data_IF_439595046023
#
_entry.id   IF_439595046023
#
_cell.length_a   1.000
_cell.length_b   1.000
_cell.length_c   1.000
_cell.angle_alpha   90.00
_cell.angle_beta   90.00
_cell.angle_gamma   90.00
#
_symmetry.space_group_name_H-M   'P 1'
#
loop_
_entity.id
_entity.type
_entity.pdbx_description
1 polymer ?
#
# COMPACT_ATOMS: atom_id res chain seq x y z
N UNK A 1 -16.75 17.83 -11.82
CA UNK A 1 -17.43 17.57 -13.32
C UNK A 1 -17.02 16.96 -14.65
N UNK A 2 -15.57 16.76 -14.64
CA UNK A 2 -15.24 15.92 -16.08
C UNK A 2 -15.32 14.44 -15.82
N UNK A 3 -15.50 13.79 -14.30
CA UNK A 3 -15.43 12.13 -14.21
C UNK A 3 -16.84 11.76 -14.54
N UNK A 4 -17.97 12.54 -13.79
CA UNK A 4 -19.53 11.91 -14.05
C UNK A 4 -19.24 12.52 -15.39
N UNK A 5 -19.53 13.37 -16.50
CA UNK A 5 -19.50 13.67 -17.98
C UNK A 5 -18.51 12.25 -18.74
N UNK A 6 -17.14 11.94 -18.33
CA UNK A 6 -16.76 11.21 -19.21
C UNK A 6 -17.30 9.69 -19.14
N UNK A 7 -17.96 9.42 -17.57
CA UNK A 7 -18.17 8.40 -17.03
C UNK A 7 -20.03 8.34 -18.16
N UNK A 8 -20.89 9.45 -18.12
CA UNK A 8 -21.80 9.37 -18.98
C UNK A 8 -21.69 9.46 -20.23
N UNK A 9 -20.89 9.53 -21.02
CA UNK A 9 -20.52 9.59 -22.64
C UNK A 9 -19.48 8.24 -23.00
N UNK A 10 -19.46 7.35 -21.89
CA UNK A 10 -19.33 6.09 -22.50
C UNK A 10 -19.87 5.21 -23.83
N UNK A 11 -18.96 4.96 -24.92
CA UNK A 11 -19.57 4.90 -26.44
C UNK A 11 -19.86 2.75 -26.08
N UNK A 12 -19.06 2.20 -25.39
CA UNK A 12 -18.98 0.74 -25.31
C UNK A 12 -18.82 0.20 -23.87
N UNK A 13 -19.81 0.74 -23.06
CA UNK A 13 -19.76 0.00 -21.19
C UNK A 13 -20.08 -1.28 -21.55
N UNK A 14 -20.26 -2.22 -22.77
CA UNK A 14 -20.85 -3.59 -22.64
C UNK A 14 -19.62 -4.44 -23.09
N UNK A 15 -18.59 -3.88 -23.76
CA UNK A 15 -17.09 -4.29 -24.48
C UNK A 15 -16.37 -4.47 -22.68
N UNK A 16 -15.73 -5.51 -22.88
CA UNK A 16 -14.39 -5.36 -22.02
C UNK A 16 -13.64 -4.58 -22.07
N UNK A 17 -12.73 -4.08 -20.70
CA UNK A 17 -11.92 -2.86 -20.72
C UNK A 17 -10.54 -3.81 -21.68
N UNK A 18 -9.56 -2.85 -22.00
CA UNK A 18 -8.38 -3.10 -22.56
C UNK A 18 -7.43 -4.01 -21.26
N UNK A 19 -7.19 -5.58 -21.03
CA UNK A 19 -6.78 -6.18 -20.17
C UNK A 19 -5.26 -5.38 -19.83
N UNK A 20 -4.84 -4.70 -20.37
CA UNK A 20 -3.45 -4.61 -19.81
C UNK A 20 -3.46 -2.81 -19.81
N UNK A 21 -4.91 -2.54 -19.99
CA UNK A 21 -4.54 -0.91 -19.03
C UNK A 21 -4.31 0.15 -20.09
N UNK A 22 -3.21 -0.10 -21.06
CA UNK A 22 -2.70 0.41 -22.01
C UNK A 22 -2.57 1.93 -22.22
N UNK A 23 -3.99 2.66 -21.89
CA UNK A 23 -4.14 4.05 -21.86
C UNK A 23 -4.29 5.06 -20.48
N UNK A 24 -4.32 3.86 -19.62
CA UNK A 24 -4.08 4.52 -18.27
C UNK A 24 -2.61 4.66 -17.97
N UNK A 25 -2.06 3.75 -18.14
CA UNK A 25 -0.22 3.34 -17.99
C UNK A 25 0.15 4.58 -18.91
N UNK A 26 -0.25 4.69 -20.36
CA UNK A 26 0.36 6.09 -20.87
C UNK A 26 0.32 7.31 -20.08
N UNK A 27 -0.30 7.33 -19.52
CA UNK A 27 -1.37 8.99 -19.08
C UNK A 27 -0.48 8.43 -17.77
N UNK A 28 -0.74 7.65 -17.09
CA UNK A 28 0.36 7.87 -15.60
C UNK A 28 1.75 8.23 -15.81
N UNK A 29 2.36 7.80 -16.62
CA UNK A 29 3.57 7.42 -16.94
C UNK A 29 3.60 8.91 -17.22
N UNK A 30 2.95 9.43 -18.60
CA UNK A 30 3.86 10.96 -18.98
C UNK A 30 3.51 11.94 -17.42
N UNK A 31 2.48 11.62 -16.77
CA UNK A 31 1.79 12.78 -15.50
C UNK A 31 3.28 12.20 -14.39
N UNK A 32 4.02 11.31 -14.17
CA UNK A 32 4.70 10.88 -13.05
C UNK A 32 6.29 10.99 -13.50
N UNK A 33 6.45 11.06 -14.73
CA UNK A 33 7.88 10.96 -15.88
C UNK A 33 8.68 9.66 -15.70
N UNK A 34 7.78 8.81 -15.79
CA UNK A 34 8.34 7.33 -15.51
C UNK A 34 7.66 6.79 -17.13
N UNK A 35 8.69 5.79 -16.96
CA UNK A 35 8.22 4.76 -18.52
C UNK A 35 6.92 4.03 -18.21
N UNK A 36 6.06 3.46 -19.02
CA UNK A 36 4.74 2.26 -18.72
C UNK A 36 5.09 1.20 -17.95
N UNK A 37 6.64 0.45 -18.18
CA UNK A 37 6.92 -0.37 -18.00
C UNK A 37 6.62 -0.62 -16.20
N UNK A 38 7.00 0.42 -15.49
CA UNK A 38 6.84 0.62 -14.05
C UNK A 38 5.45 0.53 -13.61
N UNK A 39 4.93 1.17 -14.13
CA UNK A 39 3.02 0.88 -13.58
C UNK A 39 2.54 -0.32 -14.05
N UNK A 40 1.77 -0.71 -12.47
CA UNK A 40 0.92 -1.90 -12.33
C UNK A 40 -0.38 -1.24 -12.00
N UNK A 41 -1.42 -1.54 -13.12
CA UNK A 41 -2.60 -1.15 -12.30
C UNK A 41 -3.75 -2.53 -11.78
N UNK A 42 -4.40 -2.42 -10.92
CA UNK A 42 -5.25 -3.40 -10.43
C UNK A 42 -6.27 -2.63 -9.96
N UNK A 43 -6.86 -3.62 -9.24
CA UNK A 43 -8.07 -3.10 -8.84
C UNK A 43 -8.34 -2.99 -7.36
N UNK A 44 -7.25 -1.63 -7.15
CA UNK A 44 -7.38 -0.95 -5.75
C UNK A 44 -6.07 -1.52 -5.36
N UNK A 45 -5.37 -0.69 -4.15
CA UNK A 45 -4.37 -0.99 -3.80
C UNK A 45 -4.00 -2.55 -2.81
N UNK A 46 -5.43 -2.83 -2.44
CA UNK A 46 -5.62 -4.41 -2.10
C UNK A 46 -4.88 -5.20 -2.26
N UNK A 47 -5.69 -5.43 -3.97
CA UNK A 47 -5.16 -6.93 -4.93
C UNK A 47 -3.88 -6.10 -5.39
N UNK A 48 -3.33 -5.14 -5.32
CA UNK A 48 -2.32 -5.09 -5.70
C UNK A 48 -0.66 -5.47 -4.34
N UNK A 49 -0.95 -4.91 -3.47
CA UNK A 49 -0.59 -5.64 -2.20
C UNK A 49 -0.67 -7.04 -2.13
N UNK A 50 -1.87 -7.80 -1.81
CA UNK A 50 -2.31 -9.27 -1.80
C UNK A 50 -0.73 -9.73 -3.42
N UNK A 51 -0.85 -9.92 -4.42
CA UNK A 51 -0.47 -9.66 -4.94
C UNK A 51 1.38 -10.01 -4.85
N UNK A 52 1.99 -8.55 -4.24
CA UNK A 52 3.13 -8.58 -4.09
C UNK A 52 3.34 -9.55 -3.14
N UNK A 53 2.94 -9.68 -2.10
CA UNK A 53 2.40 -10.34 -1.11
C UNK A 53 2.53 -12.35 -1.21
N UNK A 54 1.72 -12.58 -2.49
CA UNK A 54 1.82 -13.75 -2.80
C UNK A 54 3.09 -14.24 -3.46
N UNK A 55 3.80 -13.02 -4.42
CA UNK A 55 4.97 -13.38 -5.20
C UNK A 55 6.40 -13.44 -4.41
N UNK A 56 6.22 -13.03 -3.24
CA UNK A 56 7.65 -13.06 -2.32
C UNK A 56 7.48 -13.53 -0.84
N UNK A 57 6.21 -14.08 -0.27
CA UNK A 57 6.17 -14.90 0.74
C UNK A 57 5.90 -16.05 0.54
N UNK A 58 6.99 -16.83 1.24
CA UNK A 58 6.89 -18.27 1.47
C UNK A 58 5.85 -18.96 2.96
N UNK A 59 5.08 -19.87 3.02
CA UNK A 59 5.04 -20.41 4.16
C UNK A 59 5.63 -20.64 5.36
N UNK A 60 5.55 -19.75 6.28
CA UNK A 60 6.05 -20.06 7.65
C UNK A 60 6.83 -18.46 7.34
N UNK A 61 7.14 -17.69 6.34
CA UNK A 61 8.39 -16.86 6.43
C UNK A 61 7.42 -15.71 7.35
N UNK A 62 8.12 -14.77 7.81
CA UNK A 62 7.85 -13.80 8.82
C UNK A 62 7.85 -12.17 8.75
N UNK A 63 6.31 -11.85 8.71
CA UNK A 63 5.97 -10.42 8.38
C UNK A 63 6.30 -9.43 9.74
N UNK A 64 6.63 -8.18 9.38
CA UNK A 64 6.81 -7.47 10.68
C UNK A 64 6.41 -6.40 10.42
N UNK A 65 5.30 -6.21 11.72
CA UNK A 65 4.18 -4.87 11.11
C UNK A 65 4.11 -3.95 12.76
N UNK A 66 4.43 -2.68 12.50
CA UNK A 66 4.33 -2.07 12.87
C UNK A 66 3.04 -1.25 13.89
N UNK A 67 2.28 -1.49 14.53
CA UNK A 67 1.16 -0.82 15.17
C UNK A 67 1.11 0.54 15.72
N UNK A 68 0.25 1.09 15.08
CA UNK A 68 -1.19 0.97 14.24
C UNK A 68 -0.74 1.43 13.25
N UNK A 69 -0.91 0.12 11.59
CA UNK A 69 -1.17 -0.49 10.48
C UNK A 69 -2.35 -0.46 9.95
N UNK A 70 -2.24 -0.54 9.04
CA UNK A 70 -3.47 -1.10 7.90
C UNK A 70 -3.25 -2.49 8.15
N UNK A 71 -4.39 -2.91 8.36
CA UNK A 71 -5.03 -4.23 8.55
C UNK A 71 -4.82 -4.92 7.66
N UNK A 72 -4.89 -4.72 6.86
CA UNK A 72 -4.73 -6.18 5.65
C UNK A 72 -3.74 -6.73 5.17
N UNK A 73 -2.30 -6.13 5.62
CA UNK A 73 -1.03 -6.76 5.83
C UNK A 73 -0.76 -8.36 6.80
N UNK A 74 -1.23 -8.31 7.64
CA UNK A 74 -1.49 -9.28 8.68
C UNK A 74 -2.70 -10.04 8.13
N UNK A 75 -3.91 -9.86 7.54
CA UNK A 75 -4.51 -10.53 7.03
C UNK A 75 -4.27 -11.26 5.73
N UNK A 76 -3.64 -10.74 4.66
CA UNK A 76 -3.11 -10.97 3.47
C UNK A 76 -1.47 -11.82 3.44
N UNK A 77 -0.74 -11.47 4.87
CA UNK A 77 0.02 -12.22 5.07
C UNK A 77 -0.33 -13.84 5.73
N UNK A 78 -1.26 -14.21 6.66
CA UNK A 78 -1.48 -15.50 7.07
C UNK A 78 -2.27 -16.39 5.98
N UNK A 79 -3.17 -15.91 5.11
CA UNK A 79 -3.50 -16.21 3.61
C UNK A 79 -2.18 -16.75 2.48
N UNK A 80 -1.32 -16.19 2.80
CA UNK A 80 -0.19 -16.73 2.32
C UNK A 80 0.45 -18.06 3.59
N UNK A 81 0.67 -18.05 4.88
CA UNK A 81 0.70 -19.15 5.25
C UNK A 81 2.01 -18.10 6.36
N UNK A 82 2.13 -16.99 6.03
CA UNK A 82 3.12 -16.15 6.77
C UNK A 82 2.77 -15.45 8.21
N UNK A 83 4.03 -15.75 9.12
CA UNK A 83 3.37 -14.98 10.41
C UNK A 83 3.86 -13.67 10.80
N UNK A 84 2.91 -12.85 11.81
CA UNK A 84 3.05 -11.50 11.69
C UNK A 84 3.60 -11.40 12.84
N UNK A 85 4.70 -10.17 12.95
CA UNK A 85 5.56 -9.70 14.32
C UNK A 85 5.07 -8.36 14.53
N UNK A 86 4.35 -8.30 15.84
CA UNK A 86 4.25 -6.94 15.75
C UNK A 86 5.10 -6.41 16.95
N UNK A 87 6.05 -5.27 16.36
CA UNK A 87 6.69 -4.59 16.54
C UNK A 87 6.04 -2.82 16.81
N UNK A 88 5.48 -2.80 18.29
CA UNK A 88 5.09 -1.36 18.78
C UNK A 88 6.18 -0.52 19.29
N UNK A 89 5.73 0.45 18.72
CA UNK A 89 6.87 1.93 18.59
C UNK A 89 6.86 2.25 20.63
N UNK A 90 6.18 1.58 21.27
CA UNK A 90 5.76 2.12 22.84
C UNK A 90 7.00 0.91 23.43
N UNK A 91 7.69 0.07 22.51
CA UNK A 91 8.69 -0.96 23.20
C UNK A 91 10.10 -0.55 22.77
N UNK A 92 10.43 0.36 21.88
CA UNK A 92 11.67 0.40 21.06
C UNK A 92 12.17 1.43 21.93
N UNK A 93 11.87 2.17 23.62
CA UNK A 93 13.18 2.37 24.14
C UNK A 93 13.56 4.02 23.58
N UNK A 94 12.86 4.38 22.51
CA UNK A 94 12.92 5.68 22.19
C UNK A 94 11.41 6.51 22.61
N UNK A 95 11.79 7.48 23.25
CA UNK A 95 10.85 8.57 23.26
C UNK A 95 9.67 9.20 22.09
N UNK A 96 8.54 8.83 21.66
CA UNK A 96 7.83 8.99 20.92
C UNK A 96 7.53 10.54 21.54
N UNK A 97 7.78 11.42 20.07
CA UNK A 97 7.71 13.20 20.17
C UNK A 97 5.95 13.50 20.27
N UNK A 98 5.09 12.92 20.75
CA UNK A 98 3.39 13.11 21.25
C UNK A 98 3.56 13.93 22.11
N UNK A 99 4.54 13.98 23.75
CA UNK A 99 4.32 15.12 24.15
C UNK A 99 4.36 16.67 23.74
N UNK A 100 5.34 16.61 22.39
CA UNK A 100 5.25 18.04 22.02
C UNK A 100 3.92 18.37 21.49
N UNK A 101 3.02 17.79 21.49
CA UNK A 101 1.70 18.31 20.99
C UNK A 101 1.13 19.46 22.05
N UNK A 102 1.75 19.14 23.54
CA UNK A 102 1.45 19.64 23.88
C UNK A 102 2.12 21.49 24.35
N UNK A 103 3.11 21.33 23.60
CA UNK A 103 4.54 22.67 23.48
C UNK A 103 3.63 23.54 22.15
N UNK A 104 3.58 23.20 21.22
CA UNK A 104 3.10 23.75 19.99
C UNK A 104 2.14 22.96 19.53
N UNK A 105 0.65 24.64 19.43
CA UNK A 105 -0.71 24.80 19.12
C UNK A 105 -0.92 24.30 17.85
N UNK A 106 0.51 24.42 17.05
CA UNK A 106 0.00 24.09 15.50
C UNK A 106 1.06 22.54 15.27
N UNK A 107 1.31 21.88 16.19
CA UNK A 107 2.04 20.21 15.59
C UNK A 107 1.39 19.20 15.69
N UNK A 108 0.99 18.61 14.59
CA UNK A 108 0.37 17.46 14.25
C UNK A 108 1.26 16.35 14.10
N UNK A 109 1.20 15.57 15.40
CA UNK A 109 2.08 14.02 15.81
C UNK A 109 1.33 13.12 15.08
N UNK A 110 1.86 12.34 13.03
CA UNK A 110 0.99 11.74 13.32
C UNK A 110 1.97 10.34 13.19
N UNK A 111 0.88 9.20 13.73
CA UNK A 111 1.82 7.60 13.65
C UNK A 111 1.68 7.10 12.27
N UNK A 112 2.12 7.30 11.54
CA UNK A 112 2.17 7.09 10.10
C UNK A 112 3.54 6.45 9.57
N UNK A 113 3.13 5.08 9.44
CA UNK A 113 3.84 4.04 8.52
C UNK A 113 2.36 3.80 7.97
N UNK A 114 2.21 4.72 7.09
CA UNK A 114 1.11 5.21 5.90
C UNK A 114 1.33 4.68 4.80
N UNK A 115 0.34 3.84 4.43
CA UNK A 115 0.19 3.30 2.66
C UNK A 115 1.08 3.86 1.93
N UNK A 116 1.85 4.71 1.80
CA UNK A 116 2.72 5.32 0.66
C UNK A 116 4.01 4.66 1.19
N UNK A 117 4.61 4.08 2.16
CA UNK A 117 5.88 3.91 2.48
C UNK A 117 6.29 2.59 3.26
N UNK A 118 4.97 1.42 3.69
CA UNK A 118 4.87 1.27 4.66
C UNK A 118 4.88 -0.28 3.84
N UNK A 119 5.66 -1.25 3.33
CA UNK A 119 6.47 -2.69 3.82
C UNK A 119 7.99 -2.70 3.91
N UNK A 120 8.32 -3.31 5.10
CA UNK A 120 9.64 -3.58 5.04
C UNK A 120 9.50 -4.97 5.51
N UNK A 121 9.64 -5.84 4.26
CA UNK A 121 9.56 -7.52 4.06
C UNK A 121 10.96 -8.38 4.80
N UNK A 122 11.20 -8.36 6.18
CA UNK A 122 12.95 -8.81 6.53
C UNK A 122 12.97 -10.22 6.40
N UNK A 123 13.11 -10.78 5.33
CA UNK A 123 13.24 -12.19 5.24
C UNK A 123 14.56 -12.47 6.33
N UNK A 124 14.17 -13.09 7.47
CA UNK A 124 15.25 -13.66 8.22
C UNK A 124 15.68 -15.08 7.69
N UNK A 125 16.89 -15.11 7.32
CA UNK A 125 17.61 -16.86 6.93
C UNK A 125 17.74 -17.37 8.62
N UNK A 126 16.82 -18.04 8.11
CA UNK A 126 16.99 -19.50 9.53
C UNK A 126 18.36 -20.14 9.42
#
# INVERSE_FOLDING_TARGET
MQVFEALGSLKFPYVYSDPESRRLHAALAKDLGIESDYILAGCGADELIDLIMRCVLDPGDKVVDCPPIFTMYEFDAAVNGALVLKAYIEFSGIKSRMGWVKKFENLIVLRTFSKRAGMFIIFLPI
#
